data_IF_821605449739
#
_entry.id   IF_821605449739
#
_cell.length_a   1.000
_cell.length_b   1.000
_cell.length_c   1.000
_cell.angle_alpha   90.00
_cell.angle_beta   90.00
_cell.angle_gamma   90.00
#
_symmetry.space_group_name_H-M   'P 1'
#
loop_
_entity.id
_entity.type
_entity.pdbx_description
1 polymer ?
#
# COMPACT_ATOMS: atom_id res chain seq x y z
N UNK A 1 -17.23 -24.10 -26.23
CA UNK A 1 -16.43 -24.77 -24.90
C UNK A 1 -14.50 -23.99 -25.45
N UNK A 2 -14.07 -24.53 -26.25
CA UNK A 2 -12.31 -24.47 -26.22
C UNK A 2 -12.14 -22.77 -25.90
N UNK A 3 -13.03 -21.69 -26.47
CA UNK A 3 -12.81 -20.20 -26.24
C UNK A 3 -12.54 -20.15 -24.72
N UNK A 4 -13.64 -20.45 -24.11
CA UNK A 4 -14.05 -20.16 -22.46
C UNK A 4 -12.71 -21.00 -21.91
N UNK A 5 -12.26 -22.17 -22.39
CA UNK A 5 -11.09 -23.44 -21.24
C UNK A 5 -9.85 -22.24 -21.40
N UNK A 6 -9.49 -21.49 -22.81
CA UNK A 6 -8.27 -21.14 -22.96
C UNK A 6 -8.33 -19.50 -22.40
N UNK A 7 -9.79 -18.82 -22.08
CA UNK A 7 -9.64 -17.90 -21.21
C UNK A 7 -9.76 -18.14 -19.88
N UNK A 8 -10.28 -19.01 -19.35
CA UNK A 8 -9.75 -19.75 -17.66
C UNK A 8 -7.84 -19.84 -17.55
N UNK A 9 -7.66 -20.68 -18.49
CA UNK A 9 -6.22 -21.05 -18.67
C UNK A 9 -5.56 -19.62 -18.23
N UNK A 10 -5.80 -18.61 -19.03
CA UNK A 10 -4.99 -17.04 -19.12
C UNK A 10 -4.94 -16.58 -17.69
N UNK A 11 -6.49 -16.59 -17.44
CA UNK A 11 -7.27 -16.17 -15.79
C UNK A 11 -5.90 -16.68 -15.01
N UNK A 12 -5.97 -17.50 -14.83
CA UNK A 12 -5.35 -19.15 -13.87
C UNK A 12 -3.60 -18.08 -13.77
N UNK A 13 -3.08 -18.50 -15.16
CA UNK A 13 -2.21 -18.43 -15.70
C UNK A 13 -1.29 -16.85 -14.88
N UNK A 14 -2.06 -15.89 -15.58
CA UNK A 14 -1.73 -14.32 -14.79
C UNK A 14 -1.71 -14.44 -13.39
N UNK A 15 -2.54 -15.05 -12.75
CA UNK A 15 -3.07 -14.75 -11.27
C UNK A 15 -2.20 -15.51 -10.48
N UNK A 16 -1.68 -16.94 -11.10
CA UNK A 16 -0.38 -17.45 -10.54
C UNK A 16 1.25 -16.71 -10.78
N UNK A 17 1.63 -15.39 -12.03
CA UNK A 17 2.40 -15.00 -12.07
C UNK A 17 2.51 -13.62 -11.52
N UNK A 18 1.10 -12.90 -10.98
CA UNK A 18 0.89 -11.48 -10.28
C UNK A 18 1.31 -12.50 -9.29
N UNK A 19 0.61 -13.69 -8.34
CA UNK A 19 0.86 -13.90 -6.80
C UNK A 19 2.33 -14.20 -6.65
N UNK A 20 2.97 -15.08 -7.58
CA UNK A 20 4.72 -15.23 -7.43
C UNK A 20 5.72 -14.13 -7.74
N UNK A 21 5.18 -13.11 -8.25
CA UNK A 21 5.30 -11.61 -8.46
C UNK A 21 5.93 -11.07 -7.32
N UNK A 22 4.06 -11.12 -6.42
CA UNK A 22 4.21 -10.32 -5.08
C UNK A 22 4.80 -10.86 -4.39
N UNK A 23 4.71 -12.45 -3.92
CA UNK A 23 5.72 -13.24 -2.99
C UNK A 23 6.84 -12.66 -2.75
N UNK A 24 7.79 -13.26 -4.17
CA UNK A 24 9.12 -12.17 -4.02
C UNK A 24 9.73 -10.71 -4.12
N UNK A 25 8.63 -9.97 -4.89
CA UNK A 25 8.66 -8.62 -4.20
C UNK A 25 8.75 -8.37 -2.50
N UNK A 26 7.93 -8.64 -1.94
CA UNK A 26 7.56 -8.99 -0.03
C UNK A 26 8.72 -9.63 0.05
N UNK A 27 8.99 -10.54 -0.48
CA UNK A 27 10.41 -11.39 0.36
C UNK A 27 11.90 -10.62 0.49
N UNK A 28 11.98 -10.18 -0.68
CA UNK A 28 12.75 -9.16 -1.51
C UNK A 28 13.23 -7.57 -0.57
N UNK A 29 11.64 -6.82 -0.35
CA UNK A 29 11.48 -5.98 0.56
C UNK A 29 11.55 -6.77 2.49
N UNK A 30 11.34 -7.06 2.83
CA UNK A 30 11.06 -7.93 4.04
C UNK A 30 12.71 -7.78 4.93
N UNK A 31 13.60 -8.57 4.14
CA UNK A 31 15.22 -8.67 4.14
C UNK A 31 15.47 -7.18 4.83
N UNK A 32 15.59 -5.74 4.06
CA UNK A 32 15.87 -4.79 4.69
C UNK A 32 15.53 -3.99 6.12
N UNK A 33 13.92 -4.37 5.68
CA UNK A 33 12.92 -4.12 6.71
C UNK A 33 13.64 -5.15 8.10
N UNK A 34 13.77 -5.79 7.93
CA UNK A 34 14.14 -6.80 8.86
C UNK A 34 15.71 -6.57 9.58
N UNK A 35 16.43 -6.39 9.06
CA UNK A 35 17.75 -5.46 9.33
C UNK A 35 17.62 -4.34 10.21
N UNK A 36 16.94 -3.62 9.64
CA UNK A 36 16.79 -2.35 10.04
C UNK A 36 15.92 -2.42 11.63
N UNK A 37 14.84 -3.12 11.60
CA UNK A 37 13.78 -3.29 12.82
C UNK A 37 14.84 -4.34 13.71
N UNK A 38 15.56 -4.81 13.55
CA UNK A 38 16.47 -5.38 14.47
C UNK A 38 17.45 -4.82 15.46
N UNK A 39 18.19 -3.58 14.03
CA UNK A 39 19.33 -2.19 14.49
C UNK A 39 18.39 -1.24 15.60
N UNK A 40 17.07 -1.11 14.80
CA UNK A 40 16.09 -0.17 15.79
C UNK A 40 15.68 -0.72 16.94
N UNK A 41 15.68 -1.89 17.73
CA UNK A 41 15.48 -2.33 18.94
C UNK A 41 13.95 -3.56 18.55
N UNK A 42 13.92 -3.52 17.56
CA UNK A 42 12.51 -4.47 17.80
C UNK A 42 12.45 -5.49 18.30
N UNK A 43 11.77 -6.78 19.07
CA UNK A 43 11.90 -7.65 19.48
C UNK A 43 11.41 -8.51 18.57
N UNK A 44 10.32 -8.15 17.51
CA UNK A 44 9.55 -8.94 16.84
C UNK A 44 9.93 -8.46 15.08
N UNK A 45 11.27 -7.77 15.14
CA UNK A 45 11.35 -7.68 13.85
C UNK A 45 11.04 -8.91 12.30
N UNK A 46 11.20 -10.25 12.84
CA UNK A 46 11.07 -11.08 11.64
C UNK A 46 9.83 -11.44 11.06
N UNK A 47 8.32 -10.22 11.78
CA UNK A 47 7.18 -9.84 11.05
C UNK A 47 7.33 -9.30 9.50
N UNK A 48 8.58 -8.65 9.46
CA UNK A 48 8.74 -8.09 8.18
C UNK A 48 8.57 -9.22 6.97
N UNK A 49 8.58 -10.31 7.19
CA UNK A 49 8.44 -11.31 6.25
C UNK A 49 6.74 -11.44 6.34
N UNK A 50 5.95 -11.11 6.85
CA UNK A 50 4.21 -11.08 6.38
C UNK A 50 3.91 -10.04 5.56
N UNK A 51 3.44 -9.85 4.45
CA UNK A 51 3.28 -9.21 3.35
C UNK A 51 2.42 -7.99 4.31
N UNK A 52 1.43 -7.89 4.97
CA UNK A 52 0.51 -6.57 5.48
C UNK A 52 1.06 -6.06 6.50
N UNK A 53 2.54 -7.02 7.94
CA UNK A 53 3.23 -6.18 8.59
C UNK A 53 4.82 -5.68 8.36
N UNK A 54 5.26 -6.00 7.27
CA UNK A 54 6.38 -5.28 6.85
C UNK A 54 5.94 -3.78 6.96
N UNK A 55 5.30 -3.42 6.55
CA UNK A 55 4.86 -2.11 6.55
C UNK A 55 4.39 -1.37 7.90
N UNK A 56 3.87 -2.72 8.51
CA UNK A 56 4.43 -1.97 9.95
C UNK A 56 5.27 -1.79 10.63
N UNK A 57 6.07 -2.28 10.64
CA UNK A 57 7.73 -1.89 11.06
C UNK A 57 8.99 -0.81 10.12
N UNK A 58 8.09 -0.71 9.14
CA UNK A 58 8.34 0.51 7.96
C UNK A 58 8.03 2.14 8.48
N UNK A 59 6.83 1.57 9.20
CA UNK A 59 5.99 2.76 10.07
C UNK A 59 6.67 2.79 11.23
N UNK A 60 6.91 2.16 12.12
CA UNK A 60 7.43 2.27 13.52
C UNK A 60 8.69 2.62 13.72
N UNK A 61 9.63 1.98 12.88
CA UNK A 61 11.07 2.18 12.73
C UNK A 61 11.32 4.12 13.20
N UNK A 62 11.49 4.70 12.53
CA UNK A 62 11.52 6.24 12.43
C UNK A 62 11.07 7.38 13.49
N UNK A 63 10.49 6.57 14.65
CA UNK A 63 10.16 7.26 15.90
C UNK A 63 9.84 9.14 15.82
N UNK A 64 9.00 9.32 14.81
CA UNK A 64 8.75 10.45 14.58
C UNK A 64 7.54 11.35 14.97
N UNK A 65 7.16 11.82 15.69
CA UNK A 65 5.75 12.56 15.71
C UNK A 65 5.11 12.34 14.46
N UNK A 66 3.78 12.48 14.25
CA UNK A 66 3.21 12.81 12.61
C UNK A 66 2.29 13.72 12.77
N UNK A 67 2.45 14.73 11.60
CA UNK A 67 1.35 15.90 11.54
C UNK A 67 1.37 16.21 10.21
N UNK A 68 -0.09 15.44 9.58
CA UNK A 68 -0.59 15.76 8.21
C UNK A 68 -1.66 16.45 8.78
N UNK A 69 -1.32 17.88 9.25
CA UNK A 69 -1.98 18.74 9.16
C UNK A 69 -3.36 19.16 10.58
N UNK A 70 -4.52 17.88 10.05
CA UNK A 70 -5.73 17.57 10.89
C UNK A 70 -5.29 16.60 11.46
N UNK A 71 -4.03 15.66 11.23
CA UNK A 71 -3.88 14.26 12.01
C UNK A 71 -2.65 14.66 12.70
N UNK A 72 -2.40 15.05 14.24
CA UNK A 72 -1.33 14.73 15.17
C UNK A 72 -1.57 13.59 15.91
N UNK A 73 -0.71 12.81 15.74
CA UNK A 73 -0.13 11.97 16.79
C UNK A 73 0.56 11.45 16.57
N UNK A 74 1.29 10.67 18.05
CA UNK A 74 2.65 10.53 18.40
C UNK A 74 2.63 9.01 18.16
N UNK A 75 1.68 7.93 18.21
CA UNK A 75 1.37 6.56 18.03
C UNK A 75 1.56 6.35 16.32
N UNK A 76 2.85 5.92 16.62
CA UNK A 76 3.36 5.63 14.80
C UNK A 76 1.81 4.05 14.80
N UNK A 77 1.84 3.50 15.58
CA UNK A 77 0.98 2.05 15.19
C UNK A 77 -0.32 2.47 14.86
N UNK A 78 -1.00 3.46 15.04
CA UNK A 78 -2.14 4.27 14.37
C UNK A 78 -2.30 4.16 12.71
N UNK A 79 -0.93 4.48 12.66
CA UNK A 79 -0.58 5.01 10.97
C UNK A 79 -0.96 3.66 10.17
N UNK A 80 -0.48 2.56 10.65
CA UNK A 80 -0.70 1.16 10.34
C UNK A 80 -2.43 0.63 10.37
N UNK A 81 -2.87 0.75 11.06
CA UNK A 81 -4.21 0.50 10.95
C UNK A 81 -5.05 2.10 10.20
N UNK A 82 -4.47 2.95 9.97
CA UNK A 82 -5.08 4.02 8.86
C UNK A 82 -4.83 3.55 7.50
N UNK A 83 -3.39 3.39 7.18
CA UNK A 83 -2.91 2.19 6.28
C UNK A 83 -3.88 1.37 5.34
N UNK A 84 -3.94 0.29 6.08
CA UNK A 84 -4.39 -0.93 6.01
C UNK A 84 -5.96 -1.16 6.01
N UNK A 85 -6.70 0.17 6.91
CA UNK A 85 -8.09 0.54 6.57
C UNK A 85 -8.57 1.03 4.85
N UNK A 86 -7.43 1.58 4.66
CA UNK A 86 -7.69 2.45 3.44
C UNK A 86 -7.35 1.79 2.17
N UNK A 87 -6.17 0.85 2.34
CA UNK A 87 -6.17 -0.30 1.53
C UNK A 87 -7.25 -1.53 1.34
N UNK A 88 -7.85 -1.88 1.92
CA UNK A 88 -8.90 -2.55 2.24
C UNK A 88 -10.50 -1.70 1.52
N UNK A 89 -10.52 -0.31 2.00
CA UNK A 89 -11.51 0.47 1.35
C UNK A 89 -10.68 0.80 -0.31
N UNK A 90 -9.72 0.79 -0.93
CA UNK A 90 -9.25 0.77 -2.08
C UNK A 90 -9.95 -0.09 -3.27
N UNK A 91 -9.22 -1.38 -1.85
CA UNK A 91 -9.25 -2.96 -2.45
C UNK A 91 -11.03 -3.48 -2.58
N UNK A 92 -12.15 -2.80 -1.67
CA UNK A 92 -13.03 -2.87 -1.93
C UNK A 92 -13.90 -2.01 -2.48
N UNK A 93 -13.49 -0.70 -2.81
CA UNK A 93 -13.92 0.28 -3.90
C UNK A 93 -13.86 -0.16 -5.12
N UNK A 94 -12.34 -0.86 -5.71
CA UNK A 94 -12.32 -1.25 -7.16
C UNK A 94 -13.23 -2.62 -7.90
N UNK A 95 -13.07 -3.50 -6.14
CA UNK A 95 -13.39 -4.70 -6.38
C UNK A 95 -15.18 -4.50 -7.09
N UNK A 96 -16.00 -3.57 -6.21
CA UNK A 96 -17.47 -3.34 -6.80
C UNK A 96 -17.46 -2.32 -8.05
N UNK A 97 -16.65 -1.57 -8.67
CA UNK A 97 -16.64 -1.05 -9.66
C UNK A 97 -16.02 -1.50 -10.41
N UNK A 98 -14.67 -2.69 -10.98
CA UNK A 98 -14.42 -3.31 -12.21
C UNK A 98 -15.61 -4.65 -11.96
N UNK A 99 -16.01 -4.87 -10.79
CA UNK A 99 -16.84 -6.15 -11.28
C UNK A 99 -18.49 -5.41 -12.20
N UNK A 100 -19.16 -4.22 -11.70
CA UNK A 100 -19.91 -3.74 -12.16
C UNK A 100 -19.20 -3.61 -14.23
N UNK A 101 -18.47 -2.81 -14.15
CA UNK A 101 -17.91 -2.41 -15.47
C UNK A 101 -17.86 -3.32 -16.27
N UNK A 102 -17.59 -4.71 -15.61
CA UNK A 102 -16.66 -6.29 -16.30
C UNK A 102 -18.24 -6.73 -17.12
N UNK A 103 -19.37 -6.56 -16.14
CA UNK A 103 -20.82 -7.05 -16.40
C UNK A 103 -21.44 -6.20 -17.81
N UNK A 104 -21.05 -5.01 -17.32
CA UNK A 104 -21.77 -3.69 -18.94
C UNK A 104 -20.97 -4.27 -20.20
N UNK A 105 -19.66 -4.46 -20.15
CA UNK A 105 -18.63 -4.59 -20.75
C UNK A 105 -19.00 -6.28 -21.77
N UNK A 106 -19.03 -6.69 -20.45
CA UNK A 106 -19.94 -8.55 -21.62
C UNK A 106 -20.80 -8.44 -21.87
N UNK A 107 -22.03 -7.82 -21.67
CA UNK A 107 -23.63 -7.89 -21.92
C UNK A 107 -23.32 -7.04 -23.53
N UNK A 108 -22.96 -5.34 -23.54
CA UNK A 108 -22.58 -4.60 -24.40
C UNK A 108 -22.32 -5.57 -25.72
N UNK A 109 -20.83 -7.01 -25.26
CA UNK A 109 -20.57 -7.84 -26.56
C UNK A 109 -21.51 -8.57 -26.86
N UNK A 110 -22.40 -9.06 -25.87
CA UNK A 110 -23.07 -9.95 -26.31
C UNK A 110 -24.46 -9.71 -27.18
N UNK A 111 -24.87 -8.48 -27.78
CA UNK A 111 -25.35 -7.75 -27.61
C UNK A 111 -27.17 -7.78 -26.87
N UNK A 112 -26.95 -8.31 -25.75
CA UNK A 112 -27.44 -8.55 -24.65
C UNK A 112 -28.23 -7.47 -23.98
N UNK A 113 -29.04 -6.85 -25.06
CA UNK A 113 -30.02 -5.44 -24.61
C UNK A 113 -30.71 -5.36 -23.59
N UNK A 114 -31.44 -6.73 -23.07
CA UNK A 114 -31.90 -6.62 -21.90
C UNK A 114 -31.61 -6.38 -20.47
N UNK A 115 -30.23 -7.49 -20.26
CA UNK A 115 -29.22 -7.45 -19.09
C UNK A 115 -28.50 -6.27 -18.99
N UNK A 116 -27.82 -5.60 -20.45
CA UNK A 116 -27.87 -3.68 -20.38
C UNK A 116 -28.17 -3.19 -20.27
N UNK A 117 -29.50 -3.09 -20.25
CA UNK A 117 -30.38 -2.06 -19.87
C UNK A 117 -30.97 -2.01 -18.59
N UNK A 118 -31.22 -3.37 -18.18
CA UNK A 118 -31.79 -3.20 -16.53
C UNK A 118 -30.59 -3.12 -15.86
N UNK A 119 -28.98 -3.29 -16.13
CA UNK A 119 -28.20 -3.49 -14.79
C UNK A 119 -27.63 -1.50 -14.99
N UNK A 120 -27.29 -1.12 -15.79
CA UNK A 120 -27.33 0.37 -16.20
C UNK A 120 -28.49 1.16 -16.32
N UNK A 121 -29.61 0.87 -16.39
CA UNK A 121 -30.84 2.05 -16.50
C UNK A 121 -31.46 2.27 -15.40
N UNK A 122 -30.99 1.60 -14.56
CA UNK A 122 -31.56 1.54 -12.93
C UNK A 122 -30.41 3.17 -12.39
N UNK A 123 -31.04 3.84 -11.91
CA UNK A 123 -30.46 5.10 -11.11
C UNK A 123 -29.62 4.81 -9.96
N UNK A 124 -29.64 3.74 -9.24
CA UNK A 124 -29.18 3.31 -8.81
C UNK A 124 -27.63 2.62 -8.53
N UNK A 125 -27.90 1.93 -9.64
CA UNK A 125 -26.20 1.53 -10.46
C UNK A 125 -25.56 2.62 -10.56
N UNK A 126 -25.99 3.65 -11.33
CA UNK A 126 -25.01 4.44 -11.90
C UNK A 126 -24.53 5.21 -10.74
N UNK A 127 -25.41 5.32 -9.48
CA UNK A 127 -25.07 6.58 -8.38
C UNK A 127 -23.94 5.51 -7.76
N UNK A 128 -24.14 4.13 -7.23
CA UNK A 128 -22.94 2.85 -6.44
C UNK A 128 -21.77 3.13 -7.73
N UNK A 129 -22.12 3.10 -8.72
CA UNK A 129 -20.32 2.79 -9.71
C UNK A 129 -19.69 4.20 -9.50
N UNK A 130 -20.67 5.46 -9.28
CA UNK A 130 -19.88 6.55 -9.22
C UNK A 130 -19.13 6.89 -7.69
N UNK A 131 -20.20 6.55 -6.92
CA UNK A 131 -19.39 6.58 -5.67
C UNK A 131 -18.22 5.85 -5.29
N UNK A 132 -18.46 4.75 -5.56
CA UNK A 132 -17.38 3.70 -5.69
C UNK A 132 -16.06 3.90 -6.43
N UNK A 133 -16.45 4.69 -7.69
CA UNK A 133 -15.12 5.52 -8.54
C UNK A 133 -14.73 6.90 -7.37
N UNK A 134 -15.26 7.51 -6.93
CA UNK A 134 -14.96 8.54 -6.17
C UNK A 134 -14.57 8.40 -4.87
N UNK A 135 -15.06 7.01 -4.29
CA UNK A 135 -13.90 6.60 -2.55
C UNK A 135 -12.86 5.69 -3.24
N UNK A 136 -12.81 5.44 -4.58
CA UNK A 136 -11.30 4.66 -4.73
C UNK A 136 -9.97 5.78 -4.95
N UNK A 137 -10.73 6.89 -6.31
CA UNK A 137 -10.02 7.82 -6.32
C UNK A 137 -9.24 8.83 -5.03
N UNK A 138 -10.46 8.83 -4.33
CA UNK A 138 -9.91 9.47 -2.74
C UNK A 138 -8.98 9.24 -1.80
N UNK A 139 -9.68 7.72 -1.76
CA UNK A 139 -8.73 6.71 -0.82
C UNK A 139 -7.05 6.66 -1.23
N UNK A 140 -6.72 6.77 -2.76
CA UNK A 140 -6.40 6.52 -3.37
C UNK A 140 -4.73 7.58 -3.32
N UNK A 141 -5.06 8.58 -3.23
CA UNK A 141 -4.54 9.93 -2.59
C UNK A 141 -4.15 10.09 -1.58
N UNK A 142 -5.12 9.89 -0.60
CA UNK A 142 -4.66 9.43 0.62
C UNK A 142 -3.65 8.78 0.69
N UNK A 143 -3.62 7.29 0.63
CA UNK A 143 -2.97 6.44 0.58
C UNK A 143 -1.67 7.01 0.06
N UNK A 144 -1.72 7.46 -1.22
CA UNK A 144 -0.54 7.87 -1.47
C UNK A 144 0.53 8.66 -1.46
N UNK A 145 -0.29 9.72 -0.16
CA UNK A 145 -0.08 10.72 0.40
C UNK A 145 0.78 10.29 2.10
N UNK A 146 -0.09 8.95 2.35
CA UNK A 146 0.28 8.45 3.62
C UNK A 146 1.80 7.17 3.14
N UNK A 147 1.89 6.92 2.16
CA UNK A 147 2.96 6.13 1.65
C UNK A 147 4.04 7.20 1.78
N UNK A 148 4.18 8.21 0.87
CA UNK A 148 5.06 9.06 0.61
C UNK A 148 5.74 9.54 2.26
N UNK A 149 4.94 9.94 3.24
CA UNK A 149 5.19 10.29 4.44
C UNK A 149 5.96 9.33 5.21
N UNK A 150 5.49 8.01 5.40
CA UNK A 150 6.22 6.89 6.18
C UNK A 150 7.47 6.46 5.27
N UNK A 151 8.02 6.73 3.62
CA UNK A 151 9.18 6.47 2.87
C UNK A 151 9.88 7.54 3.43
N UNK A 152 9.22 8.78 3.47
CA UNK A 152 10.04 10.18 4.06
C UNK A 152 10.59 10.02 5.12
N UNK A 153 9.84 9.44 6.18
CA UNK A 153 10.20 9.53 7.44
C UNK A 153 11.54 8.68 7.72
N UNK A 154 11.40 7.57 6.89
CA UNK A 154 12.06 6.16 6.95
C UNK A 154 13.50 6.88 6.29
N UNK A 155 13.27 7.26 5.10
CA UNK A 155 15.00 7.45 4.03
C UNK A 155 15.64 8.46 5.17
N UNK A 156 15.04 9.60 5.89
CA UNK A 156 15.60 10.70 6.60
C UNK A 156 16.12 9.99 7.87
N UNK A 157 15.54 9.11 8.62
CA UNK A 157 15.68 8.37 9.83
C UNK A 157 17.35 7.35 9.29
N UNK A 158 17.73 7.22 8.11
CA UNK A 158 18.92 6.55 8.03
C UNK A 158 19.83 7.59 7.43
N UNK A 159 19.73 8.86 7.45
CA UNK A 159 21.01 9.91 6.90
C UNK A 159 20.61 10.11 5.54
N UNK A 160 19.07 10.06 4.79
CA UNK A 160 19.33 10.45 3.40
C UNK A 160 18.60 11.50 3.19
N UNK A 161 18.30 13.08 4.27
CA UNK A 161 17.93 14.08 4.50
C UNK A 161 17.88 14.78 3.06
N UNK A 162 18.89 15.28 2.37
CA UNK A 162 18.85 15.89 1.06
C UNK A 162 17.85 14.65 -0.02
N UNK A 163 18.09 13.55 0.22
CA UNK A 163 17.29 12.91 -1.06
C UNK A 163 16.00 12.54 -0.46
N UNK A 164 15.70 12.19 0.71
CA UNK A 164 14.35 12.20 1.57
C UNK A 164 13.18 12.47 0.66
N UNK A 165 12.75 13.72 0.20
CA UNK A 165 11.64 14.23 -0.10
C UNK A 165 11.47 13.69 -1.48
N UNK A 166 12.63 13.66 -2.84
CA UNK A 166 12.33 13.53 -4.15
C UNK A 166 12.25 11.79 -3.99
N UNK A 167 13.07 11.13 -3.42
CA UNK A 167 12.95 9.85 -3.57
C UNK A 167 11.66 9.16 -2.60
N UNK A 168 10.99 9.82 -2.01
CA UNK A 168 9.94 9.27 -1.42
C UNK A 168 8.47 10.19 -1.98
N UNK A 169 8.81 11.13 -3.28
CA UNK A 169 7.69 11.33 -4.44
C UNK A 169 8.05 10.78 -5.72
N UNK A 170 8.92 10.21 -5.98
CA UNK A 170 8.96 9.54 -7.02
C UNK A 170 9.04 7.79 -6.63
N UNK A 171 9.09 7.41 -5.77
CA UNK A 171 8.38 6.37 -5.19
C UNK A 171 6.90 5.88 -5.21
N UNK A 172 6.09 6.57 -5.08
CA UNK A 172 5.20 7.05 -5.70
C UNK A 172 4.77 6.76 -6.88
N UNK A 173 5.40 7.10 -7.54
CA UNK A 173 5.30 6.29 -9.59
C UNK A 173 5.78 5.25 -9.30
N UNK A 174 7.20 4.88 -9.31
CA UNK A 174 7.34 4.02 -8.96
C UNK A 174 8.08 3.16 -7.87
N UNK A 175 7.64 2.13 -7.32
CA UNK A 175 7.03 2.00 -5.86
C UNK A 175 8.78 0.80 -6.03
N UNK A 176 8.99 0.43 -7.02
CA UNK A 176 10.59 -0.60 -6.83
C UNK A 176 11.26 0.24 -6.43
N UNK A 177 11.64 1.36 -6.63
CA UNK A 177 12.43 2.24 -6.10
C UNK A 177 12.72 2.25 -4.33
N UNK A 178 11.27 1.79 -3.85
CA UNK A 178 11.95 1.68 -2.45
C UNK A 178 12.57 0.80 -2.06
N UNK A 179 12.48 -0.13 -2.75
CA UNK A 179 13.34 -1.94 -2.85
C UNK A 179 15.05 -1.18 -2.91
N UNK A 180 15.47 -0.50 -3.87
CA UNK A 180 16.74 -0.33 -3.84
C UNK A 180 17.58 0.54 -2.73
N UNK A 181 16.63 1.70 -2.20
CA UNK A 181 16.85 2.50 -1.11
C UNK A 181 17.01 1.78 0.07
N UNK A 182 15.97 0.85 0.39
CA UNK A 182 15.79 0.19 1.35
C UNK A 182 16.93 -0.43 1.66
N UNK A 183 17.59 -1.28 0.50
CA UNK A 183 19.38 -1.81 0.71
C UNK A 183 20.08 -1.08 0.70
N UNK A 184 20.14 -0.03 0.33
CA UNK A 184 21.08 1.18 0.74
C UNK A 184 21.11 1.78 1.90
N UNK A 185 20.13 1.68 2.48
CA UNK A 185 20.09 2.52 4.10
C UNK A 185 20.08 1.25 4.80
N UNK A 186 19.67 -0.17 4.63
CA UNK A 186 19.55 -1.19 5.83
C UNK A 186 20.79 -1.27 6.68
N UNK A 187 22.14 -1.16 6.54
CA UNK A 187 23.32 -1.01 6.67
C UNK A 187 23.82 0.43 7.50
N UNK A 188 22.99 1.23 7.60
CA UNK A 188 22.95 2.74 8.14
C UNK A 188 22.66 2.58 9.54
N UNK A 189 23.10 3.35 10.82
CA UNK A 189 22.74 2.97 11.77
C UNK A 189 21.21 4.28 12.13
N UNK A 190 19.64 4.13 12.66
CA UNK A 190 19.17 4.86 12.49
C UNK A 190 19.66 6.55 13.31
N UNK A 191 19.22 7.59 12.85
CA UNK A 191 19.92 8.76 13.57
C UNK A 191 18.05 9.11 14.09
N UNK A 192 18.07 8.87 15.36
CA UNK A 192 16.80 9.83 16.06
C UNK A 192 17.13 11.28 16.73
N UNK A 193 17.87 12.17 15.90
CA UNK A 193 17.89 13.35 16.05
C UNK A 193 17.96 14.28 17.39
N UNK A 194 17.38 15.32 17.57
CA UNK A 194 16.83 15.93 18.65
C UNK A 194 15.40 16.81 18.03
N UNK A 195 15.48 16.26 16.56
CA UNK A 195 14.06 16.86 15.99
C UNK A 195 13.03 16.20 15.52
N UNK A 196 11.70 16.19 16.59
CA UNK A 196 10.94 15.33 16.72
C UNK A 196 10.09 14.39 17.08
N UNK A 197 11.11 13.88 17.45
CA UNK A 197 11.45 12.48 17.94
C UNK A 197 11.13 12.21 19.28
N UNK A 198 10.42 11.14 20.02
CA UNK A 198 9.48 11.14 21.13
C UNK A 198 11.01 9.97 22.05
N UNK A 199 11.63 10.01 22.84
CA UNK A 199 11.89 8.93 23.65
C UNK A 199 11.55 7.88 24.20
N UNK A 200 11.62 6.59 23.60
CA UNK A 200 11.37 5.43 24.18
C UNK A 200 11.35 4.93 25.75
N UNK A 201 11.18 6.01 26.02
CA UNK A 201 10.93 5.67 27.95
C UNK A 201 10.03 4.07 28.36
N UNK A 202 9.09 3.87 27.39
CA UNK A 202 8.66 2.69 27.60
C UNK A 202 7.91 1.55 26.95
N UNK A 203 9.26 1.02 25.67
CA UNK A 203 8.84 -0.13 24.60
C UNK A 203 9.28 -1.25 24.99
N UNK A 204 10.01 -1.44 26.21
CA UNK A 204 10.37 -3.22 26.15
C UNK A 204 9.88 -4.09 26.57
N UNK A 205 8.22 -3.77 26.47
CA UNK A 205 6.92 -5.11 26.97
C UNK A 205 6.74 -5.69 25.58
#
# INVERSE_FOLDING_TARGET
MALALSAVLIIIVTFLICLVTSVIINAVLAIPYFIMGRRAGFKHAWIAFIPMLSKYIAVTIPHRSFNLGILKTNNRKIFYWIWLGLTLLISLSYTIFSHITSNAFSALLLNDYEYTTSVYTSPLSVIIVLISLLLFLISSVVLSILCWRINYDLLKTYGLDNHAMWVSVVNIFVPLLMIVFSFIIMNREPDYGYDGYYILENHLE
#
